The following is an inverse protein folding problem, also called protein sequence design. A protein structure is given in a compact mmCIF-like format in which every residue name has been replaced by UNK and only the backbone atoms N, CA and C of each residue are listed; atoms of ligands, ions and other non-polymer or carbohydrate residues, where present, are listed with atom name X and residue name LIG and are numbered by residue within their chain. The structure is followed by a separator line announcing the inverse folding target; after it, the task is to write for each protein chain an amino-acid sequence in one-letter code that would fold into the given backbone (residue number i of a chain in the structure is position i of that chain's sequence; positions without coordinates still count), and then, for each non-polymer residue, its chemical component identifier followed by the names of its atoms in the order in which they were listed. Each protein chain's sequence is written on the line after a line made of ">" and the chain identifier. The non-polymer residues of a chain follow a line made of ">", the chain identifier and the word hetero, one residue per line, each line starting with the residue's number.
data_IF_320942239382
#
_entry.id   IF_320942239382
#
_cell.length_a   1.000
_cell.length_b   1.000
_cell.length_c   1.000
_cell.angle_alpha   90.00
_cell.angle_beta   90.00
_cell.angle_gamma   90.00
#
_symmetry.space_group_name_H-M   'P 1'
#
loop_
_entity.id
_entity.type
_entity.pdbx_description
1 polymer ?
#
# COMPACT_ATOMS: atom_id res chain seq x y z
N UNK A 1 0.96 -22.38 3.68
CA UNK A 1 0.18 -21.93 4.80
C UNK A 1 1.54 -20.89 5.78
N UNK A 2 1.72 -19.99 5.54
CA UNK A 2 2.75 -19.59 6.24
C UNK A 2 2.67 -19.57 7.60
N UNK A 3 3.02 -19.74 8.89
CA UNK A 3 3.10 -19.84 10.09
C UNK A 3 3.01 -18.49 10.87
N UNK A 4 2.08 -17.74 11.25
CA UNK A 4 1.79 -16.98 12.24
C UNK A 4 2.84 -16.71 13.46
N UNK A 5 4.37 -16.43 13.26
CA UNK A 5 4.86 -16.86 14.57
C UNK A 5 4.49 -15.35 14.97
N UNK A 6 4.89 -15.32 16.56
CA UNK A 6 4.81 -14.47 17.75
C UNK A 6 6.05 -13.28 17.53
N UNK A 7 7.03 -13.98 16.77
CA UNK A 7 8.34 -13.32 16.74
C UNK A 7 8.32 -12.07 14.86
N UNK A 8 7.71 -12.97 14.24
CA UNK A 8 7.06 -12.23 13.02
C UNK A 8 6.53 -10.91 13.33
N UNK A 9 5.35 -11.34 14.19
CA UNK A 9 4.80 -10.06 14.74
C UNK A 9 5.60 -8.57 15.31
N UNK A 10 6.23 -9.47 16.05
CA UNK A 10 7.52 -8.49 16.71
C UNK A 10 8.54 -7.65 15.54
N UNK A 11 8.89 -8.08 14.05
CA UNK A 11 10.03 -7.48 13.34
C UNK A 11 8.69 -7.05 11.95
N UNK A 12 7.29 -6.93 12.44
CA UNK A 12 6.52 -6.35 11.14
C UNK A 12 6.75 -4.49 11.09
N UNK A 13 6.95 -4.09 10.54
CA UNK A 13 6.61 -2.85 10.45
C UNK A 13 6.75 -2.53 9.13
N UNK A 14 5.16 -1.36 9.45
CA UNK A 14 4.50 -1.08 7.71
C UNK A 14 5.57 0.46 7.93
N UNK A 15 7.01 0.91 8.68
CA UNK A 15 8.03 1.98 7.54
C UNK A 15 8.87 1.00 6.91
N UNK A 16 9.01 -0.56 6.48
CA UNK A 16 9.10 -0.89 5.53
C UNK A 16 8.90 -0.65 3.82
N UNK A 17 7.74 -0.10 4.24
CA UNK A 17 6.92 -0.26 3.03
C UNK A 17 6.87 1.39 2.78
N UNK A 18 7.33 2.57 2.99
CA UNK A 18 7.45 3.93 3.22
C UNK A 18 8.67 4.00 1.96
N UNK A 19 9.37 3.44 1.75
CA UNK A 19 10.36 3.41 -0.12
C UNK A 19 9.18 3.13 -1.17
N UNK A 20 8.04 2.66 -1.14
CA UNK A 20 7.19 2.15 -2.08
C UNK A 20 6.43 3.20 -2.80
N UNK A 21 6.31 4.32 -2.17
CA UNK A 21 5.83 5.76 -2.37
C UNK A 21 6.65 6.32 -3.70
N UNK A 22 8.05 6.29 -3.01
CA UNK A 22 9.01 7.03 -3.91
C UNK A 22 9.24 6.34 -4.71
N UNK A 23 9.40 5.05 -5.36
CA UNK A 23 9.40 4.26 -6.68
C UNK A 23 9.07 4.68 -7.72
N UNK A 24 7.85 5.54 -7.80
CA UNK A 24 6.94 5.45 -9.06
C UNK A 24 7.14 7.41 -9.04
N UNK A 25 7.87 8.22 -7.60
CA UNK A 25 8.05 9.58 -7.97
C UNK A 25 8.36 10.32 -9.70
N UNK A 26 7.35 11.05 -9.65
CA UNK A 26 7.85 11.36 -11.22
C UNK A 26 8.74 12.60 -11.29
N UNK A 27 9.22 13.21 -10.08
CA UNK A 27 10.22 13.96 -9.42
C UNK A 27 11.75 13.41 -10.32
N UNK A 28 11.90 11.73 -9.55
CA UNK A 28 13.24 11.53 -10.20
C UNK A 28 13.42 11.05 -12.01
N UNK A 29 12.40 11.09 -12.43
CA UNK A 29 12.48 10.93 -14.16
C UNK A 29 12.76 12.40 -14.89
N UNK A 30 11.79 12.98 -14.43
CA UNK A 30 12.04 14.73 -14.84
C UNK A 30 13.49 15.22 -14.81
N UNK A 31 14.26 14.31 -13.45
CA UNK A 31 15.51 15.11 -13.19
C UNK A 31 16.57 14.31 -14.39
N UNK A 32 15.98 12.90 -14.68
CA UNK A 32 16.99 11.87 -15.50
C UNK A 32 16.62 13.16 -17.31
N UNK A 33 15.01 13.18 -17.36
CA UNK A 33 14.91 13.72 -18.74
C UNK A 33 16.04 14.86 -19.18
N UNK A 34 16.18 15.75 -18.16
CA UNK A 34 17.03 17.15 -18.04
C UNK A 34 18.85 17.18 -18.67
N UNK A 35 19.25 15.67 -17.89
CA UNK A 35 20.42 15.40 -18.52
C UNK A 35 21.11 15.22 -19.78
N UNK A 36 22.02 16.28 -19.69
CA UNK A 36 22.60 15.66 -21.21
C UNK A 36 23.20 14.33 -21.98
N UNK A 37 23.15 14.01 -22.79
CA UNK A 37 22.69 11.84 -23.21
C UNK A 37 21.99 11.16 -22.68
N UNK A 38 20.75 11.77 -22.29
CA UNK A 38 19.23 11.03 -21.90
C UNK A 38 18.94 10.33 -23.72
N UNK A 39 18.64 9.17 -23.07
CA UNK A 39 18.79 8.05 -24.18
C UNK A 39 17.12 7.35 -23.54
N UNK A 40 15.72 7.77 -24.64
CA UNK A 40 14.73 6.87 -23.67
C UNK A 40 14.43 5.08 -23.86
N UNK A 41 15.54 4.06 -24.47
CA UNK A 41 15.72 3.40 -23.62
C UNK A 41 16.42 2.88 -22.18
N UNK A 42 17.40 3.94 -22.24
CA UNK A 42 17.40 3.97 -20.30
C UNK A 42 16.53 4.76 -19.71
N UNK A 43 15.91 5.35 -20.00
CA UNK A 43 14.38 5.98 -19.30
C UNK A 43 13.44 4.30 -19.45
N UNK A 44 12.98 3.71 -19.99
CA UNK A 44 12.35 2.60 -19.90
C UNK A 44 12.91 1.49 -19.60
N UNK A 45 14.26 1.44 -19.49
CA UNK A 45 14.65 0.23 -18.90
C UNK A 45 14.72 0.50 -17.36
N UNK A 46 15.25 1.92 -16.67
CA UNK A 46 14.81 2.14 -15.32
C UNK A 46 13.50 2.04 -14.72
N UNK A 47 12.35 2.62 -15.74
CA UNK A 47 10.81 2.50 -15.62
C UNK A 47 10.41 0.89 -15.07
N UNK A 48 10.91 -0.11 -16.42
CA UNK A 48 10.99 -1.73 -15.64
C UNK A 48 11.47 -1.77 -14.60
N UNK A 49 13.02 -1.36 -13.97
CA UNK A 49 13.02 -1.88 -12.85
C UNK A 49 12.51 -1.48 -11.68
N UNK A 50 11.86 -0.22 -11.53
CA UNK A 50 11.51 0.54 -10.26
C UNK A 50 10.33 -0.46 -9.95
N UNK A 51 9.36 -0.92 -11.30
CA UNK A 51 7.92 -1.56 -11.78
C UNK A 51 8.57 -2.53 -11.16
N UNK A 52 9.27 -3.65 -11.16
CA UNK A 52 9.64 -4.84 -11.46
C UNK A 52 9.78 -4.26 -9.14
N UNK A 53 10.49 -3.84 -8.65
CA UNK A 53 10.80 -3.61 -7.57
C UNK A 53 9.61 -3.17 -6.80
N UNK A 54 8.45 -2.38 -7.09
CA UNK A 54 7.00 -1.91 -6.76
C UNK A 54 6.41 -3.42 -7.07
N UNK A 55 6.44 -4.67 -7.43
CA UNK A 55 5.37 -5.38 -7.84
C UNK A 55 5.92 -6.20 -6.48
N UNK A 56 7.59 -6.56 -6.28
CA UNK A 56 7.69 -6.95 -5.60
C UNK A 56 7.65 -6.78 -3.59
N UNK A 57 7.73 -5.13 -3.26
CA UNK A 57 6.90 -4.94 -2.32
C UNK A 57 5.31 -5.15 -2.38
N UNK A 58 4.73 -4.85 -3.32
CA UNK A 58 3.03 -5.13 -3.25
C UNK A 58 2.91 -6.33 -2.82
N UNK A 59 3.59 -7.53 -3.52
CA UNK A 59 3.30 -9.00 -2.69
C UNK A 59 3.75 -9.40 -1.93
N UNK A 60 4.94 -8.54 -0.89
CA UNK A 60 5.54 -9.04 0.33
C UNK A 60 3.97 -7.94 1.11
N UNK A 61 3.86 -6.96 1.08
CA UNK A 61 2.23 -6.29 1.43
C UNK A 61 1.30 -6.98 1.53
N UNK A 62 0.88 -7.87 0.26
CA UNK A 62 -0.67 -8.67 0.22
C UNK A 62 -0.30 -9.89 1.16
N UNK A 63 0.92 -10.09 1.49
CA UNK A 63 1.30 -11.62 2.26
C UNK A 63 0.98 -11.22 3.39
N UNK A 64 1.52 -10.37 3.99
CA UNK A 64 2.07 -9.57 5.28
C UNK A 64 0.36 -9.46 6.05
N UNK A 65 -0.60 -8.80 5.06
CA UNK A 65 -1.83 -7.98 5.41
C UNK A 65 -2.66 -9.24 5.60
N UNK A 66 -2.67 -10.25 4.39
CA UNK A 66 -3.26 -11.49 4.54
C UNK A 66 -2.49 -12.35 6.17
N UNK A 67 -2.13 -12.14 6.45
CA UNK A 67 -1.56 -13.01 8.06
C UNK A 67 -1.87 -12.40 8.95
N UNK A 68 -1.76 -10.94 8.79
CA UNK A 68 -2.43 -9.61 9.97
C UNK A 68 -3.75 -9.81 10.39
N UNK A 69 -4.52 -10.37 8.83
CA UNK A 69 -6.06 -10.50 8.82
C UNK A 69 -5.76 -11.78 9.45
N UNK A 70 -5.32 -12.98 9.32
CA UNK A 70 -5.72 -14.12 9.91
C UNK A 70 -5.94 -14.26 11.12
N UNK A 71 -4.82 -13.52 11.83
CA UNK A 71 -4.02 -13.43 13.02
C UNK A 71 -5.25 -12.70 13.81
N UNK A 72 -5.46 -11.90 13.59
CA UNK A 72 -6.73 -11.00 13.98
C UNK A 72 -8.31 -12.05 13.85
N UNK A 73 -8.36 -12.34 13.14
CA UNK A 73 -9.58 -13.94 13.06
C UNK A 73 -9.19 -14.50 14.05
N UNK A 74 -8.68 -14.98 14.28
CA UNK A 74 -8.05 -15.98 14.87
C UNK A 74 -8.49 -15.88 16.16
N UNK A 75 -7.64 -14.72 17.10
CA UNK A 75 -8.06 -14.37 18.11
C UNK A 75 -9.53 -13.75 18.16
N UNK A 76 -10.12 -13.22 17.41
CA UNK A 76 -11.84 -12.36 17.14
C UNK A 76 -12.63 -13.56 17.80
N UNK A 77 -12.18 -14.89 16.72
CA UNK A 77 -12.79 -16.12 17.04
C UNK A 77 -12.55 -16.85 18.66
N UNK A 78 -11.71 -16.38 19.07
CA UNK A 78 -11.50 -17.20 20.33
C UNK A 78 -12.48 -16.20 21.42
N UNK A 79 -12.74 -15.19 21.14
CA UNK A 79 -12.95 -14.06 22.28
C UNK A 79 -14.90 -14.56 21.83
N UNK A 80 -15.04 -14.87 22.42
CA UNK A 80 -16.58 -15.83 22.50
C UNK A 80 -17.82 -14.70 23.02
N UNK A 81 -17.65 -13.34 22.95
CA UNK A 81 -18.73 -12.39 22.63
C UNK A 81 -18.95 -11.14 21.57
N UNK A 82 -20.19 -11.09 21.19
CA UNK A 82 -21.03 -10.01 20.29
C UNK A 82 -20.27 -9.00 19.68
N UNK A 83 -19.53 -9.42 18.61
CA UNK A 83 -18.73 -8.70 18.24
C UNK A 83 -18.92 -8.65 15.96
N UNK A 84 -20.39 -8.84 15.87
CA UNK A 84 -20.38 -9.02 14.19
C UNK A 84 -20.44 -7.26 14.05
N UNK A 85 -19.97 -6.28 14.63
CA UNK A 85 -19.48 -5.00 14.11
C UNK A 85 -17.89 -4.84 13.37
N UNK A 86 -17.25 -5.81 14.66
CA UNK A 86 -15.89 -5.65 14.59
C UNK A 86 -15.67 -6.31 13.14
N UNK A 87 -16.03 -7.95 13.25
CA UNK A 87 -16.06 -8.76 12.17
C UNK A 87 -16.49 -7.68 10.59
N UNK A 88 -17.81 -6.82 10.60
CA UNK A 88 -18.21 -5.99 9.91
C UNK A 88 -16.62 -4.66 9.38
N UNK A 89 -16.14 -4.38 10.35
CA UNK A 89 -15.24 -3.84 10.39
C UNK A 89 -14.23 -3.98 9.53
N UNK A 90 -13.29 -5.42 10.19
CA UNK A 90 -12.34 -6.18 9.32
C UNK A 90 -12.55 -6.82 8.04
N UNK A 91 -13.98 -6.80 7.41
CA UNK A 91 -14.37 -7.20 6.43
C UNK A 91 -14.48 -5.60 5.19
N UNK A 92 -14.68 -4.99 5.81
CA UNK A 92 -14.69 -3.19 5.11
C UNK A 92 -13.07 -2.98 4.61
N UNK A 93 -12.10 -2.75 5.81
CA UNK A 93 -10.80 -2.65 5.53
C UNK A 93 -10.35 -3.86 4.78
N UNK A 94 -10.58 -5.61 4.52
CA UNK A 94 -10.22 -6.40 3.53
C UNK A 94 -10.68 -5.33 1.93
N UNK A 95 -11.96 -5.17 2.07
CA UNK A 95 -12.22 -4.96 0.95
C UNK A 95 -11.78 -3.38 0.35
N UNK A 96 -11.17 -2.68 1.01
CA UNK A 96 -10.64 -1.06 0.40
C UNK A 96 -8.99 -1.79 0.65
N UNK A 97 -8.44 -2.40 1.52
CA UNK A 97 -7.01 -3.16 0.46
C UNK A 97 -6.80 -3.35 -0.34
N UNK A 98 -7.82 -4.40 -0.95
CA UNK A 98 -8.31 -4.93 -2.02
C UNK A 98 -8.36 -4.04 -3.29
N UNK A 99 -9.20 -3.24 -2.86
CA UNK A 99 -9.61 -2.55 -3.72
C UNK A 99 -8.22 -1.20 -3.93
N UNK A 100 -7.74 -0.92 -3.30
CA UNK A 100 -6.10 -0.12 -3.36
C UNK A 100 -4.77 -0.77 -4.04
N UNK A 101 -4.86 -2.00 -4.04
CA UNK A 101 -4.24 -3.28 -4.45
C UNK A 101 -4.43 -3.46 -6.10
N UNK A 102 -5.64 -3.40 -6.11
CA UNK A 102 -6.34 -3.42 -7.76
C UNK A 102 -6.05 -2.25 -8.22
N UNK A 103 -6.39 -0.87 -7.77
CA UNK A 103 -5.66 0.22 -7.97
C UNK A 103 -4.54 0.59 -8.74
N UNK A 104 -3.53 0.10 -7.77
CA UNK A 104 -1.77 0.30 -7.80
C UNK A 104 -1.53 -0.79 -9.10
N UNK A 105 -2.27 -2.13 -9.10
CA UNK A 105 -1.96 -3.10 -10.14
C UNK A 105 -2.46 -2.26 -11.30
N UNK A 106 -3.56 -1.99 -11.64
CA UNK A 106 -3.91 -1.53 -12.44
C UNK A 106 -3.08 -0.17 -13.19
N UNK A 107 -2.88 0.97 -12.33
CA UNK A 107 -1.60 2.03 -12.94
C UNK A 107 -0.60 1.42 -12.95
N UNK A 108 -0.17 0.25 -12.46
CA UNK A 108 1.05 -0.47 -12.91
C UNK A 108 0.51 -1.14 -14.39
N UNK A 109 -0.40 -1.57 -14.47
CA UNK A 109 -0.45 -2.44 -16.15
C UNK A 109 -0.68 -0.76 -16.96
N UNK A 110 -1.19 0.19 -16.35
CA UNK A 110 -1.32 1.39 -17.34
C UNK A 110 0.70 1.92 -17.50
N UNK A 111 0.83 2.51 -16.65
CA UNK A 111 2.45 2.42 -16.59
C UNK A 111 3.59 1.34 -17.84
N UNK A 112 3.23 0.11 -17.54
CA UNK A 112 3.59 -0.95 -18.35
C UNK A 112 3.49 -0.74 -19.31
N UNK A 113 2.30 -0.21 -20.33
CA UNK A 113 1.43 -0.01 -21.30
C UNK A 113 1.56 1.26 -22.19
N UNK A 114 2.76 2.29 -21.20
CA UNK A 114 3.02 3.50 -21.79
C UNK A 114 2.23 4.57 -22.33
N UNK A 115 1.15 4.12 -21.44
CA UNK A 115 0.60 5.64 -20.49
C UNK A 115 0.59 6.29 -19.61
N UNK A 116 0.65 7.30 -20.14
CA UNK A 116 0.92 8.19 -18.77
C UNK A 116 -0.02 8.94 -17.75
N UNK A 117 -0.79 8.64 -16.94
CA UNK A 117 -1.50 8.96 -15.86
C UNK A 117 -1.47 8.75 -14.86
N UNK A 118 -1.07 8.90 -14.21
CA UNK A 118 -0.69 10.16 -12.59
C UNK A 118 -2.28 9.72 -11.92
N UNK A 119 -2.80 8.84 -11.21
CA UNK A 119 -3.35 8.28 -9.86
C UNK A 119 -2.71 7.95 -8.31
N UNK A 120 -1.20 8.18 -8.64
CA UNK A 120 -0.48 7.93 -7.01
C UNK A 120 -1.04 9.18 -6.17
N UNK A 121 -1.09 10.18 -6.67
CA UNK A 121 -1.29 11.70 -5.85
C UNK A 121 -2.86 11.92 -5.38
N UNK A 122 -3.71 11.30 -6.06
CA UNK A 122 -5.23 10.95 -5.54
C UNK A 122 -5.07 9.59 -4.45
N UNK A 123 -4.22 8.96 -4.65
CA UNK A 123 -4.05 7.82 -3.36
C UNK A 123 -3.83 8.80 -1.94
N UNK A 124 -2.65 9.30 -2.08
CA UNK A 124 -1.59 10.04 -1.05
C UNK A 124 -2.97 11.23 -0.70
N UNK A 125 -3.43 12.15 -1.46
CA UNK A 125 -4.48 13.03 -0.49
C UNK A 125 -5.92 12.59 0.29
N UNK A 126 -6.10 11.20 -0.39
CA UNK A 126 -7.19 10.48 0.02
C UNK A 126 -6.64 10.08 1.67
N UNK A 127 -5.41 9.64 1.52
CA UNK A 127 -4.90 9.06 3.37
C UNK A 127 -4.74 10.26 3.92
N UNK A 128 -4.22 11.22 3.57
CA UNK A 128 -3.95 12.31 4.25
C UNK A 128 -5.49 12.74 5.45
N UNK A 129 -6.41 13.03 4.04
CA UNK A 129 -8.33 13.13 4.74
C UNK A 129 -8.05 12.42 5.83
N UNK A 130 -8.14 11.15 5.44
CA UNK A 130 -8.21 10.02 6.72
C UNK A 130 -7.29 10.15 7.96
N UNK A 131 -6.04 10.63 7.92
CA UNK A 131 -5.71 10.76 8.95
C UNK A 131 -5.91 12.51 9.96
N UNK A 132 -6.45 13.59 9.01
CA UNK A 132 -6.73 14.58 9.18
C UNK A 132 -8.45 15.12 9.89
N UNK A 133 -9.21 13.60 9.77
CA UNK A 133 -10.44 13.10 10.13
C UNK A 133 -10.32 12.47 11.50
N UNK A 134 -9.52 11.40 11.24
CA UNK A 134 -8.98 10.49 12.56
C UNK A 134 -8.61 11.48 14.16
N UNK A 135 -7.38 12.36 13.34
CA UNK A 135 -7.07 13.60 14.67
C UNK A 135 -8.34 13.84 14.99
N UNK A 136 -9.20 14.70 14.15
CA UNK A 136 -10.38 15.54 14.44
C UNK A 136 -11.62 14.69 15.71
N UNK A 137 -11.49 13.60 15.17
CA UNK A 137 -12.40 12.09 16.00
C UNK A 137 -11.68 12.19 17.49
N UNK A 138 -10.14 12.14 17.20
CA UNK A 138 -9.65 12.05 18.31
C UNK A 138 -9.46 13.08 19.51
N UNK A 139 -9.74 14.30 18.81
CA UNK A 139 -9.94 15.54 19.53
C UNK A 139 -10.88 15.76 20.12
N UNK A 140 -12.33 14.99 19.55
CA UNK A 140 -13.36 15.38 19.52
C UNK A 140 -14.22 14.64 20.89
N UNK A 141 -13.12 13.46 21.22
CA UNK A 141 -13.22 12.60 22.02
C UNK A 141 -12.45 12.89 23.45
N UNK A 142 -11.94 14.39 23.27
CA UNK A 142 -11.35 14.47 24.68
C UNK A 142 -11.81 16.18 24.93
N UNK A 143 -12.98 16.57 24.60
CA UNK A 143 -13.95 17.62 24.90
C UNK A 143 -14.96 17.09 25.22
#
# INVERSE_FOLDING_TARGET
>A
MDEITPEWLETFSVASYYPMAGLLAKEDFAFLCRQPGFDLSLHRKLRRERLRIFQQYLSRLIIDFNRLHTATCIILANCGDDKSDLFTRLIFLKLRFTAAVIQAQASYFLCCAGFDSLAVRGLILRLEEMSGQLSAVSAAQLA
#
